data_IF_029365211319
#
_entry.id   IF_029365211319
#
_cell.length_a   1.000
_cell.length_b   1.000
_cell.length_c   1.000
_cell.angle_alpha   90.00
_cell.angle_beta   90.00
_cell.angle_gamma   90.00
#
_symmetry.space_group_name_H-M   'P 1'
#
loop_
_entity.id
_entity.type
_entity.pdbx_description
1 polymer ?
#
# COMPACT_ATOMS: atom_id res chain seq x y z
N UNK A 1 -4.97 -19.01 -3.38
CA UNK A 1 -5.09 -17.52 -3.54
C UNK A 1 -5.73 -16.73 -3.30
N UNK A 2 -7.03 -16.42 -3.18
CA UNK A 2 -8.55 -15.55 -2.89
C UNK A 2 -8.38 -15.33 -1.44
N UNK A 3 -8.03 -16.11 -0.02
CA UNK A 3 -7.81 -15.82 1.04
C UNK A 3 -5.94 -15.04 1.08
N UNK A 4 -5.02 -14.59 0.59
CA UNK A 4 -4.08 -14.29 0.22
C UNK A 4 -4.43 -12.78 -0.32
N UNK A 5 -4.90 -12.68 -1.21
CA UNK A 5 -5.17 -10.89 -1.86
C UNK A 5 -6.07 -10.67 -0.62
N UNK A 6 -7.47 -11.45 -0.21
CA UNK A 6 -8.26 -10.90 0.85
C UNK A 6 -7.42 -10.30 2.15
N UNK A 7 -6.11 -10.82 2.94
CA UNK A 7 -5.23 -10.26 4.03
C UNK A 7 -4.47 -9.55 3.11
N UNK A 8 -4.11 -9.11 2.17
CA UNK A 8 -3.47 -7.57 1.90
C UNK A 8 -4.09 -6.42 1.55
N UNK A 9 -5.35 -6.82 1.21
CA UNK A 9 -6.63 -6.22 1.27
C UNK A 9 -7.11 -5.53 2.67
N UNK A 10 -7.06 -6.31 3.77
CA UNK A 10 -8.06 -5.84 4.77
C UNK A 10 -6.59 -5.70 5.92
N UNK A 11 -5.40 -5.59 5.33
CA UNK A 11 -4.26 -5.68 5.97
C UNK A 11 -4.24 -3.89 5.47
N UNK A 12 -4.39 -3.52 4.39
CA UNK A 12 -4.14 -2.01 3.76
C UNK A 12 -5.39 -1.17 4.39
N UNK A 13 -6.66 -1.78 4.20
CA UNK A 13 -7.96 -1.10 5.00
C UNK A 13 -7.57 -1.12 6.87
N UNK A 14 -7.02 -1.69 7.52
CA UNK A 14 -6.20 -1.51 9.08
C UNK A 14 -5.38 -0.64 8.65
N UNK A 15 -4.48 -0.44 8.20
CA UNK A 15 -3.40 0.38 7.49
C UNK A 15 -4.12 2.06 7.10
N UNK A 16 -5.16 2.03 6.98
CA UNK A 16 -5.85 3.26 6.36
C UNK A 16 -6.76 4.06 7.00
N UNK A 17 -7.19 3.20 8.39
CA UNK A 17 -8.20 3.40 9.27
C UNK A 17 -7.53 3.77 10.66
N UNK A 18 -7.26 4.95 10.68
CA UNK A 18 -6.36 5.39 11.68
C UNK A 18 -7.63 5.39 12.75
N UNK A 19 -7.76 4.70 13.73
CA UNK A 19 -8.39 4.68 14.59
C UNK A 19 -7.88 4.93 16.50
N UNK A 20 -7.67 6.63 16.25
CA UNK A 20 -7.02 6.91 17.87
C UNK A 20 -8.48 6.88 18.95
N UNK A 21 -7.66 6.04 19.56
CA UNK A 21 -8.33 5.74 21.21
C UNK A 21 -7.38 6.39 22.29
N UNK A 22 -7.66 7.16 23.05
CA UNK A 22 -7.01 7.31 23.58
C UNK A 22 -5.36 8.16 23.02
N UNK A 23 -5.11 8.40 22.36
CA UNK A 23 -3.97 8.66 21.57
C UNK A 23 -2.74 7.53 21.32
N UNK A 24 -3.34 6.20 21.52
CA UNK A 24 -2.63 5.17 20.42
C UNK A 24 -3.65 4.54 19.60
N UNK A 25 -2.70 4.62 18.27
CA UNK A 25 -3.20 4.47 17.14
C UNK A 25 -2.10 3.38 16.46
N UNK A 26 -1.54 2.66 17.16
CA UNK A 26 -0.63 1.61 16.24
C UNK A 26 -0.80 0.15 16.78
N UNK A 27 -1.88 -0.19 17.22
CA UNK A 27 -2.25 -1.71 17.39
C UNK A 27 -2.66 -1.72 16.19
N UNK A 28 -3.90 -1.19 15.61
CA UNK A 28 -4.00 -1.00 14.23
C UNK A 28 -3.61 -1.23 12.83
N UNK A 29 -2.31 -0.35 12.97
CA UNK A 29 -1.07 -0.49 11.93
C UNK A 29 -0.79 -1.65 12.07
N UNK A 30 0.25 -2.51 13.77
CA UNK A 30 0.40 -3.63 13.62
C UNK A 30 -0.36 -4.78 13.00
N UNK A 31 -1.34 -4.80 13.41
CA UNK A 31 -2.69 -5.94 12.79
C UNK A 31 -2.30 -5.71 11.31
N UNK A 32 -2.55 -4.33 11.07
CA UNK A 32 -2.51 -3.99 9.29
C UNK A 32 -1.49 -5.21 8.50
N UNK A 33 -0.35 -4.51 9.05
CA UNK A 33 1.08 -5.07 8.34
C UNK A 33 1.62 -6.45 8.93
N UNK A 34 0.87 -6.99 10.00
CA UNK A 34 0.87 -8.32 9.67
C UNK A 34 -0.05 -9.48 9.12
N UNK A 35 -1.14 -8.64 8.72
CA UNK A 35 -2.17 -9.08 7.59
C UNK A 35 -1.62 -9.36 6.02
N UNK A 36 -0.68 -7.59 5.65
CA UNK A 36 -0.07 -7.89 4.73
C UNK A 36 0.94 -8.77 4.59
N UNK A 37 1.69 -8.76 5.40
CA UNK A 37 2.88 -10.02 5.67
C UNK A 37 2.43 -11.21 5.03
N UNK A 38 1.39 -11.68 5.96
CA UNK A 38 0.73 -12.91 5.34
C UNK A 38 0.18 -13.26 4.23
N UNK A 39 -0.11 -12.44 3.34
CA UNK A 39 -1.05 -12.35 2.26
C UNK A 39 0.29 -12.16 1.45
N UNK A 40 1.21 -11.42 1.31
CA UNK A 40 2.76 -11.34 0.59
C UNK A 40 3.23 -12.55 0.60
N UNK A 41 3.45 -13.20 1.83
CA UNK A 41 4.47 -14.43 1.86
C UNK A 41 3.80 -15.53 0.93
N UNK A 42 2.11 -15.54 0.61
CA UNK A 42 1.73 -16.80 0.06
C UNK A 42 1.77 -16.02 -1.24
N UNK A 43 1.66 -14.82 -1.99
CA UNK A 43 1.91 -13.86 -3.22
C UNK A 43 2.92 -14.27 -3.96
N UNK A 44 4.05 -13.73 -3.09
CA UNK A 44 5.52 -13.72 -3.92
C UNK A 44 6.06 -15.19 -4.13
N UNK A 45 5.59 -16.37 -4.19
CA UNK A 45 5.58 -17.43 -4.59
C UNK A 45 5.11 -17.45 -6.15
N UNK A 46 4.19 -16.33 -6.77
CA UNK A 46 3.56 -16.62 -7.68
C UNK A 46 4.02 -15.39 -8.91
N UNK A 47 4.27 -14.28 -8.46
CA UNK A 47 5.15 -13.30 -9.41
C UNK A 47 6.37 -12.29 -8.65
N UNK A 48 7.05 -11.67 -9.57
CA UNK A 48 8.35 -10.82 -8.88
C UNK A 48 7.84 -9.54 -8.33
N UNK A 49 6.70 -9.17 -8.42
CA UNK A 49 6.34 -7.78 -8.08
C UNK A 49 6.12 -8.17 -6.68
N UNK A 50 5.09 -9.13 -6.24
CA UNK A 50 5.18 -9.24 -4.70
C UNK A 50 5.90 -9.77 -4.04
N UNK A 51 7.24 -10.41 -4.51
CA UNK A 51 8.45 -10.85 -3.66
C UNK A 51 9.19 -9.40 -3.48
N UNK A 52 9.11 -8.04 -4.64
CA UNK A 52 9.62 -6.87 -4.33
C UNK A 52 8.96 -6.88 -2.90
N UNK A 53 7.74 -6.42 -2.95
CA UNK A 53 6.82 -6.13 -2.03
C UNK A 53 6.47 -6.66 -0.40
N UNK A 54 7.49 -7.86 -0.39
CA UNK A 54 7.19 -8.91 0.92
C UNK A 54 8.31 -7.63 1.76
N UNK A 55 9.82 -7.82 1.37
CA UNK A 55 10.64 -6.89 2.29
C UNK A 55 10.24 -6.13 2.35
N UNK A 56 9.57 -5.08 1.91
CA UNK A 56 9.25 -3.34 1.65
C UNK A 56 8.34 -3.42 3.04
N UNK A 57 7.35 -4.27 2.81
CA UNK A 57 6.02 -4.45 4.24
C UNK A 57 6.88 -4.78 4.98
N UNK A 58 8.05 -5.67 5.35
CA UNK A 58 8.17 -5.88 6.75
C UNK A 58 9.64 -4.23 7.19
N UNK A 59 10.01 -3.39 6.29
CA UNK A 59 10.58 -2.26 6.47
C UNK A 59 9.34 -0.95 7.09
N UNK A 60 7.83 -1.51 6.85
CA UNK A 60 6.93 -0.43 7.18
C UNK A 60 6.66 -0.85 8.31
N UNK A 61 6.47 -2.54 8.61
CA UNK A 61 6.46 -3.00 9.88
C UNK A 61 7.23 -2.52 11.16
N UNK A 62 8.76 -2.31 10.60
CA UNK A 62 9.71 -2.15 11.82
C UNK A 62 9.43 -0.76 12.02
N UNK A 63 9.37 0.25 11.10
CA UNK A 63 9.00 1.77 11.30
C UNK A 63 7.35 1.75 12.19
N UNK A 64 6.52 1.44 11.91
CA UNK A 64 5.60 0.91 12.61
C UNK A 64 5.76 0.88 14.46
N UNK A 65 6.68 -0.52 13.78
CA UNK A 65 7.09 -0.83 16.07
C UNK A 65 7.74 0.67 16.20
N UNK A 66 8.82 1.07 15.41
CA UNK A 66 9.57 2.19 15.77
C UNK A 66 8.84 3.37 16.42
N UNK A 67 7.56 3.62 15.38
CA UNK A 67 7.23 4.45 16.34
C UNK A 67 6.55 4.29 17.56
N UNK A 68 5.97 2.79 18.02
CA UNK A 68 5.46 2.51 19.65
C UNK A 68 6.83 3.17 20.56
N UNK A 69 7.84 3.53 20.21
CA UNK A 69 8.65 3.86 20.82
C UNK A 69 8.94 5.73 20.72
N UNK A 70 8.51 6.09 20.26
CA UNK A 70 7.97 7.31 20.35
C UNK A 70 8.66 8.21 18.82
N UNK A 71 9.41 7.46 17.90
CA UNK A 71 9.90 7.39 16.79
C UNK A 71 8.79 8.49 16.02
N UNK A 72 9.01 9.57 15.40
CA UNK A 72 8.05 10.62 15.03
C UNK A 72 8.59 10.32 13.27
N UNK A 73 7.77 9.60 12.30
CA UNK A 73 7.91 9.48 11.08
C UNK A 73 6.77 10.28 10.00
N UNK A 74 5.95 10.91 10.82
CA UNK A 74 4.73 11.61 10.25
C UNK A 74 4.64 13.07 10.47
N UNK A 75 4.66 13.93 9.76
CA UNK A 75 4.36 15.38 9.61
C UNK A 75 2.66 15.64 9.18
N UNK A 76 2.23 15.82 10.77
CA UNK A 76 0.87 16.19 10.77
C UNK A 76 0.44 17.59 10.24
N UNK A 77 -0.16 17.35 9.21
CA UNK A 77 -1.05 18.60 8.07
C UNK A 77 -1.52 19.38 9.33
N UNK A 78 -2.20 19.49 10.04
CA UNK A 78 -3.06 20.37 10.49
C UNK A 78 -2.82 20.68 12.49
N UNK A 79 -1.23 20.30 12.37
CA UNK A 79 -1.21 21.04 13.93
C UNK A 79 -0.21 22.15 14.36
N UNK A 80 0.15 22.37 12.77
CA UNK A 80 1.20 24.19 12.92
C UNK A 80 2.53 23.66 13.16
N UNK A 81 2.73 22.53 13.98
CA UNK A 81 3.98 22.37 14.78
C UNK A 81 5.06 22.35 13.28
N UNK A 82 6.22 23.08 13.02
CA UNK A 82 6.84 22.94 12.24
C UNK A 82 8.30 21.71 12.74
N UNK A 83 8.04 20.97 11.44
CA UNK A 83 8.82 19.75 11.46
C UNK A 83 10.74 20.02 11.41
N UNK A 84 11.34 19.06 12.21
CA UNK A 84 12.58 19.19 12.17
C UNK A 84 12.70 18.37 10.69
N UNK A 85 13.90 18.81 10.17
CA UNK A 85 14.48 18.43 9.01
C UNK A 85 14.69 16.64 9.33
N UNK A 86 15.05 16.80 10.35
CA UNK A 86 14.89 14.67 11.10
C UNK A 86 14.10 14.04 10.73
N UNK A 87 12.53 14.79 10.68
CA UNK A 87 11.54 14.35 10.83
C UNK A 87 11.19 14.25 9.61
N UNK A 88 11.13 15.61 8.41
CA UNK A 88 10.83 15.19 6.79
C UNK A 88 11.31 14.43 6.17
N UNK A 89 12.95 14.20 6.61
CA UNK A 89 13.48 13.21 6.00
C UNK A 89 13.54 11.84 6.51
N UNK A 90 13.23 11.14 7.91
CA UNK A 90 12.52 10.53 7.30
C UNK A 90 10.98 10.01 7.29
N UNK A 91 10.26 11.24 7.13
CA UNK A 91 8.89 10.69 6.96
C UNK A 91 8.79 10.28 5.02
N UNK A 92 10.32 11.54 4.36
CA UNK A 92 9.77 11.51 2.94
C UNK A 92 10.19 9.55 2.60
N UNK A 93 11.35 9.40 3.20
CA UNK A 93 11.94 7.44 3.45
C UNK A 93 10.41 6.82 3.64
N UNK A 94 9.50 6.70 4.46
CA UNK A 94 8.62 6.05 4.81
C UNK A 94 8.00 6.04 3.33
N UNK A 95 7.43 7.40 2.84
CA UNK A 95 6.90 7.96 1.71
C UNK A 95 7.26 6.70 0.10
N UNK A 96 8.70 6.93 -0.12
CA UNK A 96 9.20 6.46 -0.83
C UNK A 96 9.21 4.46 -0.89
N UNK A 97 9.65 3.87 0.85
CA UNK A 97 9.14 3.08 1.08
C UNK A 97 7.70 2.22 1.07
N UNK A 98 6.63 3.85 1.14
CA UNK A 98 5.16 2.92 0.74
C UNK A 98 5.20 2.82 -0.56
N UNK A 99 5.42 3.81 -1.63
CA UNK A 99 5.70 3.72 -2.48
C UNK A 99 5.81 2.67 -3.36
N UNK A 100 7.17 1.93 -3.11
CA UNK A 100 8.02 1.00 -3.21
C UNK A 100 6.72 -0.45 -3.06
N UNK A 101 6.31 -0.83 -1.95
CA UNK A 101 5.22 -1.04 -1.45
C UNK A 101 4.09 -1.69 -2.65
N UNK A 102 3.56 0.05 -2.99
CA UNK A 102 2.46 -0.17 -3.81
C UNK A 102 2.61 -0.22 -5.04
N UNK A 103 3.89 -0.26 -5.51
CA UNK A 103 4.57 -0.55 -6.54
C UNK A 103 4.93 -2.17 -7.01
N UNK A 104 5.12 -2.87 -5.67
CA UNK A 104 5.26 -4.59 -6.00
C UNK A 104 3.75 -4.55 -6.05
N UNK A 105 3.30 -4.59 -5.33
CA UNK A 105 2.09 -4.81 -5.45
C UNK A 105 0.99 -4.98 -6.72
N UNK A 106 1.04 -3.87 -6.87
CA UNK A 106 0.55 -3.42 -9.00
C UNK A 106 0.98 -4.13 -9.43
N UNK A 107 2.41 -4.60 -9.61
CA UNK A 107 3.25 -4.88 -10.75
C UNK A 107 3.15 -6.53 -10.32
N UNK A 108 2.71 -6.88 -9.51
CA UNK A 108 2.01 -8.23 -8.45
C UNK A 108 1.26 -8.98 -9.69
N UNK A 109 0.00 -7.92 -9.46
CA UNK A 109 -1.57 -7.93 -9.90
C UNK A 109 -1.44 -8.29 -11.50
N UNK A 110 -0.46 -7.00 -12.13
CA UNK A 110 -0.86 -6.95 -13.30
C UNK A 110 0.30 -8.01 -14.09
N UNK A 111 1.47 -8.37 -13.88
CA UNK A 111 2.04 -9.83 -13.92
C UNK A 111 0.85 -10.86 -14.32
N UNK A 112 0.44 -11.35 -13.06
CA UNK A 112 -0.62 -12.62 -12.79
C UNK A 112 -1.46 -12.37 -13.59
N UNK A 113 -2.34 -10.98 -13.63
CA UNK A 113 -3.49 -10.87 -14.75
C UNK A 113 -3.01 -10.24 -16.20
N UNK A 114 -1.35 -10.41 -16.76
CA UNK A 114 -1.28 -10.47 -18.09
C UNK A 114 -1.10 -12.41 -18.04
N UNK A 115 -0.56 -12.73 -17.76
CA UNK A 115 -0.08 -14.70 -17.79
C UNK A 115 -1.70 -14.81 -18.23
N UNK A 116 -2.54 -14.94 -17.19
CA UNK A 116 -3.93 -15.28 -17.57
C UNK A 116 -4.84 -14.79 -18.34
N UNK A 117 -4.39 -13.62 -19.45
CA UNK A 117 -5.12 -12.89 -20.44
C UNK A 117 -5.79 -12.27 -20.21
N UNK A 118 -5.93 -11.48 -18.34
CA UNK A 118 -6.71 -10.69 -18.07
C UNK A 118 -6.48 -8.83 -18.04
N UNK A 119 -6.03 -8.73 -19.24
CA UNK A 119 -6.26 -7.71 -19.86
C UNK A 119 -6.76 -6.48 -19.47
N UNK A 120 -7.99 -6.46 -18.98
CA UNK A 120 -8.47 -5.20 -17.99
C UNK A 120 -7.97 -5.17 -16.92
N UNK A 121 -7.55 -6.24 -16.24
CA UNK A 121 -7.13 -5.89 -15.10
C UNK A 121 -5.70 -5.23 -15.03
N UNK A 122 -4.83 -5.96 -15.14
CA UNK A 122 -3.42 -5.86 -16.04
C UNK A 122 -3.26 -4.01 -16.11
N UNK A 123 -4.24 -3.51 -16.97
CA UNK A 123 -4.24 -1.94 -17.66
C UNK A 123 -5.09 -1.07 -16.13
N UNK A 124 -5.72 -1.46 -15.54
CA UNK A 124 -5.74 -1.04 -14.18
C UNK A 124 -4.79 -0.88 -13.23
N UNK A 125 -3.91 -2.18 -13.02
CA UNK A 125 -3.44 -2.20 -12.39
C UNK A 125 -2.16 -1.39 -12.46
N UNK A 126 -1.71 -1.25 -14.23
CA UNK A 126 -0.66 -0.33 -14.35
C UNK A 126 -1.10 1.08 -14.32
N UNK A 127 -2.47 1.78 -14.59
CA UNK A 127 -2.54 2.75 -14.45
C UNK A 127 -2.91 3.24 -13.25
N UNK A 128 -2.91 1.97 -12.23
CA UNK A 128 -2.92 3.06 -10.49
C UNK A 128 -1.75 2.94 -10.35
N UNK A 129 -0.85 2.05 -10.30
CA UNK A 129 0.34 2.81 -9.91
C UNK A 129 0.61 3.99 -10.72
N UNK A 130 0.97 4.19 -12.25
CA UNK A 130 1.59 5.50 -12.14
C UNK A 130 1.10 6.92 -11.56
N UNK A 131 -0.39 6.92 -11.81
CA UNK A 131 -1.44 7.71 -10.69
C UNK A 131 -0.09 7.63 -9.35
N UNK A 132 -0.74 6.88 -8.62
CA UNK A 132 -0.26 6.82 -7.09
C UNK A 132 1.29 7.32 -7.14
N UNK A 133 2.39 6.71 -8.31
CA UNK A 133 3.53 7.06 -8.23
C UNK A 133 3.85 8.97 -9.06
N UNK A 134 3.20 9.12 -9.66
CA UNK A 134 2.70 10.74 -10.27
C UNK A 134 2.30 11.55 -8.86
N UNK A 135 1.77 11.31 -7.61
CA UNK A 135 1.17 11.94 -7.21
C UNK A 135 2.04 11.60 -6.15
N UNK A 136 2.62 10.69 -5.50
CA UNK A 136 3.62 10.92 -4.76
C UNK A 136 5.23 11.33 -4.50
N UNK A 137 5.58 11.34 -5.94
CA UNK A 137 6.49 12.43 -6.66
C UNK A 137 6.51 13.65 -6.42
N UNK A 138 5.11 13.74 -6.52
CA UNK A 138 4.99 15.35 -6.79
C UNK A 138 4.93 16.01 -4.83
N UNK A 139 4.16 14.69 -4.14
CA UNK A 139 4.55 15.29 -2.51
C UNK A 139 5.40 15.15 -2.16
N UNK A 140 6.51 13.94 -2.43
CA UNK A 140 7.99 13.95 -1.80
C UNK A 140 8.45 15.49 -2.81
N UNK A 141 8.37 15.92 -4.01
CA UNK A 141 8.94 17.12 -4.31
C UNK A 141 8.59 18.36 -3.55
N UNK A 142 7.28 18.22 -2.63
CA UNK A 142 6.94 19.03 -1.59
C UNK A 142 7.45 19.61 -0.23
N UNK A 143 8.23 18.29 0.17
CA UNK A 143 8.28 17.88 0.67
C UNK A 143 9.23 18.88 1.90
N UNK A 144 10.14 19.59 1.30
CA UNK A 144 11.91 19.93 1.34
C UNK A 144 10.83 21.62 1.66
N UNK A 145 9.64 22.01 0.95
CA UNK A 145 8.90 23.43 1.13
C UNK A 145 8.38 23.88 2.55
N UNK A 146 8.24 22.56 2.68
CA UNK A 146 7.58 22.77 4.40
C UNK A 146 8.19 23.10 5.39
N UNK A 147 9.42 23.46 5.31
CA UNK A 147 10.36 24.30 6.20
C UNK A 147 10.20 25.64 5.68
N UNK A 148 9.97 25.84 5.17
CA UNK A 148 9.54 27.41 4.66
C UNK A 148 8.58 27.57 5.13
N UNK A 149 8.51 28.83 6.25
CA UNK A 149 7.01 29.42 6.44
C UNK A 149 6.45 30.10 6.04
N UNK A 150 6.94 30.92 5.15
CA UNK A 150 5.77 31.54 3.99
C UNK A 150 4.65 31.01 2.89
N UNK A 151 4.83 29.37 2.91
CA UNK A 151 4.23 28.44 2.34
C UNK A 151 3.05 28.02 2.97
N UNK A 152 1.93 29.09 3.70
CA UNK A 152 0.89 28.81 4.07
C UNK A 152 -0.71 28.86 2.95
N UNK A 153 -0.40 28.42 1.97
CA UNK A 153 -0.66 28.85 1.05
C UNK A 153 -0.94 27.39 -0.14
N UNK A 154 0.64 26.61 0.39
CA UNK A 154 0.51 25.43 -0.46
C UNK A 154 -0.16 24.19 0.36
N UNK A 155 -0.94 24.30 1.35
CA UNK A 155 -1.65 23.84 2.68
C UNK A 155 -2.71 22.69 1.63
N UNK A 156 -3.78 23.84 1.01
CA UNK A 156 -4.77 23.07 -0.18
C UNK A 156 -4.74 22.45 -0.96
N UNK A 157 -3.45 22.70 -1.76
CA UNK A 157 -2.47 21.74 -2.86
C UNK A 157 -2.01 20.69 -2.43
N UNK A 158 -1.37 20.53 -1.34
CA UNK A 158 -1.37 19.37 -0.33
C UNK A 158 -2.37 18.52 -0.07
N UNK A 159 -3.24 19.24 0.72
CA UNK A 159 -4.16 18.12 0.88
C UNK A 159 -5.17 17.81 -0.70
N UNK A 160 -5.08 18.55 -1.81
CA UNK A 160 -5.56 17.62 -3.07
C UNK A 160 -4.73 16.20 -2.95
N UNK A 161 -3.56 16.26 -3.29
CA UNK A 161 -2.43 14.94 -3.40
C UNK A 161 -2.75 14.02 -2.35
N UNK A 162 -3.03 14.65 -1.39
CA UNK A 162 -3.23 12.99 -0.31
C UNK A 162 -4.27 12.58 -0.17
N UNK A 163 -5.39 13.55 -0.62
CA UNK A 163 -6.35 12.91 -0.79
C UNK A 163 -6.79 12.05 -2.59
N UNK A 164 -6.06 12.66 -3.56
CA UNK A 164 -5.34 11.73 -4.34
C UNK A 164 -5.05 10.48 -4.54
N UNK A 165 -4.00 10.23 -3.41
CA UNK A 165 -3.14 8.96 -2.76
C UNK A 165 -4.30 7.89 -2.38
N UNK A 166 -5.19 9.30 -1.44
CA UNK A 166 -6.05 8.25 -0.48
C UNK A 166 -7.14 7.33 -1.51
N UNK A 167 -7.16 7.50 -2.14
CA UNK A 167 -8.12 7.80 -3.75
C UNK A 167 -7.56 6.27 -4.35
N UNK A 168 -6.51 6.76 -4.58
CA UNK A 168 -5.46 5.28 -5.05
C UNK A 168 -5.26 3.99 -3.91
N UNK A 169 -4.79 4.57 -3.04
CA UNK A 169 -5.06 2.94 -2.08
C UNK A 169 -6.64 2.72 -1.81
N UNK A 170 -7.58 2.82 -2.01
CA UNK A 170 -9.10 2.89 -1.82
C UNK A 170 -8.98 1.79 -3.30
N UNK A 171 -8.69 2.26 -4.47
CA UNK A 171 -8.57 1.80 -5.93
C UNK A 171 -7.53 0.44 -5.55
N UNK A 172 -6.51 0.68 -5.07
CA UNK A 172 -5.58 -0.90 -4.72
C UNK A 172 -6.39 -1.94 -4.15
N UNK A 173 -7.45 -1.81 -2.79
CA UNK A 173 -7.67 -2.64 -2.08
C UNK A 173 -9.06 -2.99 -2.86
N UNK A 174 -9.75 -1.88 -3.80
CA UNK A 174 -11.32 -3.06 -4.60
C UNK A 174 -10.24 -4.11 -5.66
N UNK A 175 -8.78 -3.30 -6.00
CA UNK A 175 -8.63 -4.14 -7.01
C UNK A 175 -8.04 -5.69 -6.65
N UNK A 176 -7.22 -5.47 -5.24
CA UNK A 176 -7.05 -6.68 -5.06
C UNK A 176 -8.09 -7.65 -4.22
N UNK A 177 -9.03 -7.07 -3.99
CA UNK A 177 -10.89 -8.15 -3.65
C UNK A 177 -11.04 -8.52 -5.09
N UNK A 178 -11.06 -8.09 -6.08
CA UNK A 178 -11.22 -8.65 -7.49
C UNK A 178 -10.51 -9.55 -8.29
N UNK A 179 -9.33 -8.70 -7.55
CA UNK A 179 -8.05 -10.20 -8.07
C UNK A 179 -8.61 -11.11 -7.71
N UNK A 180 -8.41 -11.42 -6.06
CA UNK A 180 -8.68 -12.31 -5.12
C UNK A 180 -10.08 -13.37 -6.17
N UNK A 181 -10.61 -12.87 -6.16
CA UNK A 181 -12.47 -13.49 -7.28
C UNK A 181 -11.51 -13.98 -8.06
N UNK A 182 -11.22 -13.29 -8.91
CA UNK A 182 -10.95 -13.30 -10.39
C UNK A 182 -9.34 -14.96 -10.28
N UNK A 183 -8.59 -14.59 -9.86
CA UNK A 183 -7.48 -15.54 -9.38
C UNK A 183 -7.98 -16.74 -8.40
N UNK A 184 -8.15 -16.56 -7.26
CA UNK A 184 -9.06 -17.90 -6.39
C UNK A 184 -9.70 -19.05 -7.64
N UNK A 185 -10.60 -18.54 -8.47
CA UNK A 185 -11.78 -19.47 -8.89
C UNK A 185 -10.70 -20.47 -10.06
N UNK A 186 -9.85 -20.07 -10.61
CA UNK A 186 -9.22 -20.17 -11.41
C UNK A 186 -8.09 -21.51 -10.38
N UNK A 187 -7.90 -21.54 -9.09
CA UNK A 187 -7.58 -22.67 -8.45
C UNK A 187 -8.10 -23.62 -8.26
N UNK A 188 -9.72 -23.93 -8.01
CA UNK A 188 -10.53 -24.84 -7.80
C UNK A 188 -11.12 -25.63 -9.11
N UNK A 189 -11.05 -25.04 -10.55
CA UNK A 189 -11.24 -25.79 -11.60
C UNK A 189 -10.49 -26.63 -12.54
N UNK A 190 -9.54 -27.01 -11.65
CA UNK A 190 -8.53 -28.11 -12.06
C UNK A 190 -8.62 -29.29 -10.65
N UNK A 191 -9.65 -29.41 -9.91
CA UNK A 191 -9.68 -31.07 -8.87
C UNK A 191 -10.99 -31.52 -9.53
N UNK A 192 -12.03 -31.12 -10.20
CA UNK A 192 -13.24 -31.79 -10.95
C UNK A 192 -13.19 -32.81 -12.19
N UNK A 193 -12.27 -32.95 -12.63
CA UNK A 193 -11.98 -33.54 -14.08
C UNK A 193 -11.30 -34.71 -14.57
N UNK A 194 -11.20 -35.62 -12.85
CA UNK A 194 -10.28 -37.34 -13.46
C UNK A 194 -11.69 -38.28 -12.78
N UNK A 195 -12.63 -38.21 -12.86
CA UNK A 195 -13.27 -39.78 -12.62
C UNK A 195 -13.92 -40.55 -14.35
N UNK A 196 -13.17 -39.88 -15.37
CA UNK A 196 -13.74 -41.27 -16.54
C UNK A 196 -13.70 -42.63 -16.15
N UNK A 197 -14.91 -43.15 -16.16
CA UNK A 197 -14.82 -44.41 -15.88
C UNK A 197 -13.92 -45.72 -16.95
N UNK A 198 -13.63 -46.43 -16.09
CA UNK A 198 -13.72 -47.44 -17.11
C UNK A 198 -13.94 -48.65 -15.95
#
# INVERSE_FOLDING_TARGET
MKRAFAQVAWGLIFTLVNIRINGFDLLHDLIGYVLILAGLSKLSRHHRGFRIALPVAWIRFVLTIAALFGVRYEVSLTRGESPDIGTISLTALAMVVELVLFYGICDGIRGMALEKGKKAIASRAGSLWRWSFALGALLLFCMPFQLNYILGEIWPILMLFALGLLVTHLLLIFLLFRAGRVFGNYGGAGSDGETVGT
#
